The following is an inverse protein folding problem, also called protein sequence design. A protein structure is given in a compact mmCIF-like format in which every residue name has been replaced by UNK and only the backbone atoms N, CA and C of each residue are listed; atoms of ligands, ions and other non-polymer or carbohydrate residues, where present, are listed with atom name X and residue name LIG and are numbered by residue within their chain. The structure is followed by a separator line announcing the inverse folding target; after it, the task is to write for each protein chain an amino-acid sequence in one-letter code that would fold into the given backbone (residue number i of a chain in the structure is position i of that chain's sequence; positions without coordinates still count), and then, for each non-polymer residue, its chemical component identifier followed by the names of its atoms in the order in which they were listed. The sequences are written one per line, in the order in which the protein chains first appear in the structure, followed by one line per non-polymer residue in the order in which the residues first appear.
data_IF_100925890443
#
_entry.id   IF_100925890443
#
_cell.length_a   1.000
_cell.length_b   1.000
_cell.length_c   1.000
_cell.angle_alpha   90.00
_cell.angle_beta   90.00
_cell.angle_gamma   90.00
#
_symmetry.space_group_name_H-M   'P 1'
#
loop_
_entity.id
_entity.type
_entity.pdbx_description
1 polymer ?
#
# COMPACT_ATOMS: atom_id res chain seq x y z
N UNK A 1 -24.03 5.95 -36.63
CA UNK A 1 -24.10 5.76 -35.04
C UNK A 1 -23.18 4.58 -34.62
N UNK A 2 -23.62 3.44 -34.88
CA UNK A 2 -23.50 2.49 -34.21
C UNK A 2 -21.47 1.76 -34.14
N UNK A 3 -21.23 2.28 -35.79
CA UNK A 3 -19.75 1.60 -35.73
C UNK A 3 -18.75 2.97 -35.11
N UNK A 4 -19.08 3.68 -34.64
CA UNK A 4 -18.08 4.70 -34.44
C UNK A 4 -18.17 4.55 -32.59
N UNK A 5 -19.43 4.05 -31.98
CA UNK A 5 -19.64 4.09 -30.73
C UNK A 5 -18.39 2.65 -30.46
N UNK A 6 -18.62 1.77 -31.49
CA UNK A 6 -17.68 0.46 -30.93
C UNK A 6 -16.59 0.54 -30.99
N UNK A 7 -16.09 1.60 -31.74
CA UNK A 7 -14.54 1.91 -32.14
C UNK A 7 -14.03 2.70 -30.66
N UNK A 8 -14.73 3.17 -29.99
CA UNK A 8 -14.39 4.21 -29.07
C UNK A 8 -14.73 2.95 -27.70
N UNK A 9 -15.63 2.35 -27.90
CA UNK A 9 -15.66 0.95 -26.34
C UNK A 9 -14.26 0.08 -26.43
N UNK A 10 -13.48 -0.20 -27.67
CA UNK A 10 -12.62 -0.99 -27.97
C UNK A 10 -11.44 -0.38 -27.35
N UNK A 11 -11.29 0.88 -27.95
CA UNK A 11 -10.01 1.93 -27.69
C UNK A 11 -10.27 2.36 -26.06
N UNK A 12 -11.26 2.19 -25.11
CA UNK A 12 -10.82 2.25 -23.79
C UNK A 12 -11.00 0.77 -23.24
N UNK A 13 -11.64 0.00 -23.68
CA UNK A 13 -10.98 -1.30 -22.90
C UNK A 13 -10.02 -1.72 -23.59
N UNK A 14 -8.84 -1.53 -24.19
CA UNK A 14 -7.48 -1.84 -24.54
C UNK A 14 -6.43 -0.89 -23.43
N UNK A 15 -7.21 0.33 -23.55
CA UNK A 15 -6.21 1.61 -22.89
C UNK A 15 -6.45 0.90 -20.94
N UNK A 16 -7.51 0.67 -20.67
CA UNK A 16 -7.97 -0.20 -19.34
C UNK A 16 -6.64 -1.11 -18.96
N UNK A 17 -6.74 -1.91 -20.48
CA UNK A 17 -5.77 -3.51 -19.69
C UNK A 17 -4.21 -2.90 -19.63
N UNK A 18 -4.18 -1.79 -20.20
CA UNK A 18 -2.44 -1.21 -20.40
C UNK A 18 -1.97 -0.87 -19.74
N UNK A 19 -3.13 0.04 -18.62
CA UNK A 19 -3.35 0.53 -17.11
C UNK A 19 -3.26 -0.76 -15.86
N UNK A 20 -3.78 -1.63 -16.26
CA UNK A 20 -4.04 -2.53 -14.96
C UNK A 20 -2.81 -3.64 -14.93
N UNK A 21 -2.05 -3.95 -16.16
CA UNK A 21 -1.09 -4.78 -16.73
C UNK A 21 0.13 -3.83 -15.98
N UNK A 22 0.41 -2.58 -16.27
CA UNK A 22 1.61 -1.95 -15.73
C UNK A 22 1.48 -1.65 -14.44
N UNK A 23 -0.25 -1.58 -13.77
CA UNK A 23 -0.52 -1.75 -12.05
C UNK A 23 0.11 -2.81 -11.55
N UNK A 24 -0.02 -3.94 -11.96
CA UNK A 24 0.25 -5.01 -11.91
C UNK A 24 1.74 -5.62 -11.55
N UNK A 25 2.64 -5.37 -12.29
CA UNK A 25 3.81 -5.01 -12.39
C UNK A 25 4.50 -4.66 -11.78
N UNK A 26 4.23 -3.26 -11.40
CA UNK A 26 4.08 -2.24 -10.14
C UNK A 26 4.24 -2.41 -8.86
N UNK A 27 2.96 -3.02 -8.74
CA UNK A 27 2.36 -3.86 -7.38
C UNK A 27 3.54 -5.14 -6.87
N UNK A 28 3.96 -5.89 -7.76
CA UNK A 28 4.40 -7.20 -7.68
C UNK A 28 6.36 -6.65 -6.90
N UNK A 29 6.41 -5.47 -7.76
CA UNK A 29 8.01 -4.87 -7.20
C UNK A 29 7.49 -4.10 -6.03
N UNK A 30 6.37 -3.67 -5.97
CA UNK A 30 6.64 -3.01 -4.25
C UNK A 30 6.52 -3.95 -3.43
N UNK A 31 5.54 -5.00 -3.84
CA UNK A 31 5.89 -5.99 -2.60
C UNK A 31 6.54 -7.07 -2.26
N UNK A 32 7.55 -6.89 -2.91
CA UNK A 32 9.10 -7.54 -2.79
C UNK A 32 9.93 -5.65 -1.77
N UNK A 33 10.07 -4.83 -2.38
CA UNK A 33 10.36 -3.53 -1.92
C UNK A 33 10.07 -3.77 -0.23
N UNK A 34 8.73 -3.89 -0.16
CA UNK A 34 8.07 -3.98 0.95
C UNK A 34 8.39 -5.02 2.07
N UNK A 35 8.88 -6.39 1.61
CA UNK A 35 9.81 -7.48 2.42
C UNK A 35 10.95 -6.47 2.76
N UNK A 36 11.85 -6.30 1.76
CA UNK A 36 13.38 -5.60 2.56
C UNK A 36 13.13 -4.57 3.41
N UNK A 37 11.86 -3.77 3.20
CA UNK A 37 11.76 -2.97 4.18
C UNK A 37 11.86 -3.34 5.54
N UNK A 38 10.38 -4.47 5.53
CA UNK A 38 10.36 -4.93 7.22
C UNK A 38 11.48 -5.28 7.86
N UNK A 39 12.14 -5.83 6.51
CA UNK A 39 13.87 -6.71 7.33
C UNK A 39 14.74 -5.27 7.57
N UNK A 40 14.56 -4.43 6.76
CA UNK A 40 15.82 -3.06 6.88
C UNK A 40 15.06 -2.82 8.09
N UNK A 41 13.63 -2.47 8.52
CA UNK A 41 13.10 -1.91 9.60
C UNK A 41 13.93 -2.81 10.81
N UNK A 42 13.23 -4.57 10.98
CA UNK A 42 13.81 -4.84 11.91
C UNK A 42 15.06 -4.62 12.62
N UNK A 43 15.64 -4.80 11.64
CA UNK A 43 17.76 -5.00 11.79
C UNK A 43 18.06 -3.86 12.60
N UNK A 44 17.91 -2.78 12.16
CA UNK A 44 18.06 -1.17 12.85
C UNK A 44 16.81 -1.05 13.84
N UNK A 45 16.24 -1.55 14.60
CA UNK A 45 15.56 -1.44 15.79
C UNK A 45 16.27 -1.30 17.21
N UNK A 46 17.42 -2.14 17.32
CA UNK A 46 17.95 -2.88 18.23
C UNK A 46 17.18 -3.63 19.23
N UNK A 47 17.27 -4.23 20.66
CA UNK A 47 16.56 -4.52 21.62
C UNK A 47 15.40 -3.78 22.29
N UNK A 48 14.50 -3.79 22.85
CA UNK A 48 14.16 -4.99 23.50
C UNK A 48 12.95 -5.71 22.31
N UNK A 49 12.50 -4.75 21.22
CA UNK A 49 11.53 -5.31 20.26
C UNK A 49 11.57 -7.15 19.79
N UNK A 50 12.91 -7.36 20.51
CA UNK A 50 12.97 -8.95 20.07
C UNK A 50 13.23 -9.83 21.03
N UNK A 51 13.51 -9.45 21.84
CA UNK A 51 13.94 -9.54 23.22
C UNK A 51 12.71 -11.01 23.58
N UNK A 52 12.69 -11.96 23.93
CA UNK A 52 11.99 -13.13 24.16
C UNK A 52 11.35 -12.26 25.75
N UNK A 53 10.02 -12.36 25.82
CA UNK A 53 9.07 -11.88 27.46
C UNK A 53 8.66 -10.89 27.53
N UNK A 54 9.32 -9.98 25.74
CA UNK A 54 8.59 -8.44 25.92
C UNK A 54 7.69 -8.67 24.25
N UNK A 55 6.44 -9.00 24.44
CA UNK A 55 5.19 -9.52 22.97
C UNK A 55 5.08 -7.74 22.79
N UNK A 56 5.40 -7.07 21.70
CA UNK A 56 4.86 -5.98 21.12
C UNK A 56 3.36 -6.07 21.85
N UNK A 57 2.57 -5.73 22.65
CA UNK A 57 1.45 -5.90 22.82
C UNK A 57 0.47 -5.79 21.66
N UNK A 58 -0.48 -6.86 21.63
CA UNK A 58 -1.32 -6.91 20.03
C UNK A 58 -1.99 -6.44 19.91
N UNK A 59 -2.38 -4.95 20.64
CA UNK A 59 -2.83 -4.36 19.73
C UNK A 59 -2.31 -3.50 18.90
N UNK A 60 -2.47 -3.24 17.66
CA UNK A 60 -2.66 -2.59 16.52
C UNK A 60 -3.09 -1.30 17.04
N UNK A 61 -2.73 -0.02 17.22
CA UNK A 61 -2.64 1.21 17.34
C UNK A 61 -4.14 1.33 16.62
N UNK A 62 -5.20 1.99 17.39
CA UNK A 62 -6.53 2.38 17.07
C UNK A 62 -6.09 3.61 16.03
N UNK A 63 -7.04 3.10 14.19
CA UNK A 63 -6.52 3.78 13.36
C UNK A 63 -5.49 3.31 12.27
N UNK A 64 -4.90 2.14 12.56
CA UNK A 64 -4.07 1.44 11.12
C UNK A 64 -4.97 0.21 10.70
N UNK A 65 -5.24 0.64 9.37
CA UNK A 65 -6.12 -0.39 8.34
C UNK A 65 -5.22 -1.61 8.44
N UNK A 66 -6.01 -2.83 9.19
CA UNK A 66 -5.49 -3.97 8.99
C UNK A 66 -6.04 -4.58 7.35
N UNK A 67 -5.73 -5.10 6.28
CA UNK A 67 -6.41 -5.98 5.52
C UNK A 67 -7.06 -6.84 6.21
N UNK A 68 -8.54 -6.78 6.89
CA UNK A 68 -9.49 -7.67 7.04
C UNK A 68 -9.60 -9.22 6.33
N UNK A 69 -9.38 -10.21 6.86
CA UNK A 69 -9.44 -11.26 6.23
C UNK A 69 -10.31 -12.27 5.63
N UNK A 70 -11.56 -11.87 6.31
CA UNK A 70 -12.84 -12.55 6.06
C UNK A 70 -13.33 -12.03 4.59
N UNK A 71 -13.06 -10.86 4.04
CA UNK A 71 -13.45 -10.34 2.98
C UNK A 71 -12.55 -10.18 1.61
N UNK A 72 -11.65 -11.29 1.56
CA UNK A 72 -10.60 -11.30 0.66
C UNK A 72 -10.95 -12.15 -0.44
N UNK A 73 -11.47 -11.81 -1.40
CA UNK A 73 -10.69 -12.36 -2.93
C UNK A 73 -11.92 -13.63 -3.20
N UNK A 74 -12.86 -12.36 -3.98
CA UNK A 74 -14.17 -13.52 -5.15
C UNK A 74 -15.55 -12.87 -5.22
N UNK A 75 -16.09 -12.40 -3.99
CA UNK A 75 -17.25 -11.36 -3.36
C UNK A 75 -17.31 -9.97 -4.14
N UNK A 76 -16.09 -9.09 -4.28
CA UNK A 76 -16.09 -7.63 -4.38
C UNK A 76 -16.15 -7.33 -5.95
N UNK A 77 -16.66 -6.35 -6.17
CA UNK A 77 -16.51 -5.39 -7.83
C UNK A 77 -15.59 -4.77 -7.70
N UNK A 78 -15.34 -4.93 -8.90
CA UNK A 78 -13.80 -3.94 -9.62
C UNK A 78 -13.82 -3.04 -8.98
N UNK A 79 -14.76 -2.08 -9.17
CA UNK A 79 -14.81 -0.93 -8.34
C UNK A 79 -14.11 -0.93 -7.02
N UNK A 80 -14.78 -1.66 -6.58
CA UNK A 80 -14.23 -2.03 -5.05
C UNK A 80 -13.15 -1.96 -4.74
N UNK A 81 -12.52 -2.95 -5.31
CA UNK A 81 -11.28 -3.78 -5.05
C UNK A 81 -10.58 -2.68 -5.57
N UNK A 82 -10.58 -1.31 -6.95
CA UNK A 82 -10.21 -0.81 -6.67
C UNK A 82 -9.89 0.55 -5.93
N UNK A 83 -10.74 0.69 -4.96
CA UNK A 83 -11.08 1.69 -4.14
C UNK A 83 -10.79 1.02 -2.71
N UNK A 84 -10.55 -0.01 -2.56
CA UNK A 84 -9.74 -0.62 -1.49
C UNK A 84 -8.11 -0.35 -1.29
N UNK A 85 -7.72 -0.76 -2.76
CA UNK A 85 -6.71 -0.48 -2.89
C UNK A 85 -5.92 0.95 -2.94
N UNK A 86 -6.70 1.54 -3.98
CA UNK A 86 -6.55 3.00 -3.24
C UNK A 86 -6.30 3.73 -1.96
N UNK A 87 -7.04 3.44 -1.13
CA UNK A 87 -7.24 4.00 -0.12
C UNK A 87 -5.80 3.54 0.35
N UNK A 88 -5.46 1.97 0.35
CA UNK A 88 -4.67 1.40 1.21
C UNK A 88 -3.31 2.23 0.70
N UNK A 89 -3.02 2.59 -0.46
CA UNK A 89 -1.88 3.42 -1.31
C UNK A 89 -1.96 4.31 -0.58
N UNK A 90 -2.75 5.31 -0.47
CA UNK A 90 -2.94 6.60 0.19
C UNK A 90 -2.82 6.36 1.85
N UNK A 91 -3.61 5.78 2.14
CA UNK A 91 -3.34 5.63 3.92
C UNK A 91 -2.26 5.39 4.07
N UNK A 92 -1.09 4.38 3.83
CA UNK A 92 -0.05 3.94 3.68
C UNK A 92 1.27 4.37 3.54
N UNK A 93 1.11 5.03 2.50
CA UNK A 93 1.91 6.43 1.87
C UNK A 93 2.38 7.50 3.10
N UNK A 94 1.10 8.12 3.64
CA UNK A 94 1.26 9.15 4.84
C UNK A 94 1.81 8.34 5.92
N UNK A 95 1.52 7.18 6.77
CA UNK A 95 2.35 6.43 7.55
C UNK A 95 3.59 6.22 7.63
N UNK A 96 4.00 6.24 6.25
CA UNK A 96 5.63 5.70 6.18
C UNK A 96 6.11 6.48 6.33
N UNK A 97 5.85 8.45 5.60
CA UNK A 97 6.33 9.02 6.04
C UNK A 97 6.44 9.80 7.26
N UNK A 98 5.37 9.42 8.17
CA UNK A 98 6.36 9.23 9.67
C UNK A 98 6.71 8.38 9.92
N UNK A 99 6.86 7.36 10.10
CA UNK A 99 7.99 6.35 9.64
C UNK A 99 8.91 6.81 9.64
N UNK A 100 9.43 7.32 8.30
CA UNK A 100 10.77 8.48 7.64
C UNK A 100 10.96 9.27 8.57
N UNK A 101 10.27 10.14 8.84
CA UNK A 101 10.93 11.13 9.96
C UNK A 101 11.16 10.87 11.16
N UNK A 102 10.72 10.01 12.04
CA UNK A 102 10.81 8.75 13.11
C UNK A 102 12.49 8.78 12.81
N UNK A 103 12.94 7.47 11.80
CA UNK A 103 13.72 7.00 12.34
C UNK A 103 14.82 7.65 11.51
N UNK A 104 14.93 9.24 10.95
CA UNK A 104 15.66 9.83 10.93
C UNK A 104 16.13 10.35 12.42
N UNK A 105 15.31 10.52 13.07
CA UNK A 105 15.99 10.50 14.54
C UNK A 105 16.36 9.77 15.48
N UNK A 106 16.13 8.29 15.22
CA UNK A 106 16.36 7.35 16.15
C UNK A 106 17.16 6.59 15.33
N UNK A 107 17.38 6.15 14.13
CA UNK A 107 18.66 5.48 13.40
C UNK A 107 19.12 6.74 12.18
N UNK A 108 19.86 7.71 12.77
CA UNK A 108 20.23 8.71 11.48
C UNK A 108 21.14 7.79 10.75
N UNK A 109 21.83 7.14 11.07
CA UNK A 109 22.96 6.06 10.23
C UNK A 109 22.32 5.00 9.93
N UNK A 110 21.35 4.60 9.67
CA UNK A 110 20.77 3.78 8.80
C UNK A 110 20.19 4.47 7.41
N UNK A 111 21.45 4.31 6.52
CA UNK A 111 21.34 4.28 5.10
C UNK A 111 20.52 3.78 4.20
N UNK A 112 20.53 2.28 3.90
CA UNK A 112 19.64 2.01 3.61
C UNK A 112 18.07 1.03 4.30
N UNK A 113 18.08 1.52 5.18
CA UNK A 113 16.86 1.78 5.80
C UNK A 113 15.84 3.13 5.09
N UNK A 114 16.52 4.10 5.24
CA UNK A 114 15.94 5.54 4.82
C UNK A 114 15.94 5.47 3.30
N UNK A 115 16.56 4.69 2.13
CA UNK A 115 16.91 4.56 1.21
C UNK A 115 15.32 3.97 0.74
N UNK A 116 15.26 2.69 1.15
CA UNK A 116 14.37 1.35 1.36
C UNK A 116 12.70 2.50 1.57
N UNK A 117 12.70 2.93 3.30
CA UNK A 117 11.71 3.49 3.13
C UNK A 117 11.33 4.93 2.01
N UNK A 118 11.86 5.54 1.05
CA UNK A 118 11.85 6.76 0.08
C UNK A 118 11.45 6.22 -0.75
N UNK A 119 11.88 4.72 -1.34
CA UNK A 119 11.56 4.21 -2.51
C UNK A 119 9.88 3.51 -2.49
N UNK A 120 9.66 2.90 -1.51
CA UNK A 120 8.28 2.39 -1.01
C UNK A 120 7.44 3.22 -1.18
N UNK A 121 7.79 4.81 -0.41
CA UNK A 121 7.19 6.03 -0.31
C UNK A 121 6.40 6.49 -1.61
N UNK A 122 7.69 6.55 -2.11
CA UNK A 122 7.41 7.04 -3.88
C UNK A 122 6.36 5.77 -4.77
N UNK A 123 7.28 4.82 -4.66
CA UNK A 123 6.16 3.83 -5.24
C UNK A 123 4.49 3.75 -5.04
N UNK A 124 4.44 3.89 -4.23
CA UNK A 124 3.00 3.95 -3.51
C UNK A 124 1.98 4.87 -3.84
N UNK A 125 2.76 5.96 -3.67
CA UNK A 125 2.18 7.43 -4.81
C UNK A 125 2.09 7.20 -6.39
N UNK A 126 2.99 6.54 -7.00
CA UNK A 126 2.59 5.87 -8.60
C UNK A 126 1.51 4.51 -8.08
N UNK A 127 1.43 3.90 -7.40
CA UNK A 127 0.58 3.31 -7.44
C UNK A 127 -1.08 3.60 -7.43
N UNK A 128 -0.75 4.07 -6.56
CA UNK A 128 -2.04 5.23 -6.23
C UNK A 128 -2.77 6.00 -7.64
N UNK A 129 -1.75 6.87 -7.84
CA UNK A 129 -2.29 7.52 -9.16
C UNK A 129 -2.23 6.57 -10.46
N UNK A 130 -1.74 5.31 -10.47
CA UNK A 130 -1.91 4.62 -11.47
C UNK A 130 -3.97 3.87 -11.46
N UNK A 131 -3.86 3.55 -9.90
CA UNK A 131 -5.27 3.48 -9.40
C UNK A 131 -6.29 4.19 -9.69
N UNK A 132 -5.99 5.50 -9.21
CA UNK A 132 -6.83 6.57 -9.88
C UNK A 132 -7.36 6.58 -11.32
N UNK A 133 -5.97 6.61 -11.98
CA UNK A 133 -6.47 6.48 -13.66
C UNK A 133 -7.11 5.30 -14.19
N UNK A 134 -7.01 4.04 -13.47
CA UNK A 134 -8.08 3.03 -13.78
C UNK A 134 -9.44 3.17 -13.58
N UNK A 135 -9.39 4.21 -12.62
CA UNK A 135 -10.84 4.42 -11.82
C UNK A 135 -11.61 5.48 -12.84
N UNK A 136 -10.81 6.55 -13.11
CA UNK A 136 -11.48 7.07 -13.94
C UNK A 136 -11.60 6.72 -15.51
N UNK A 137 -10.79 5.84 -16.18
CA UNK A 137 -10.97 5.24 -17.33
C UNK A 137 -12.02 4.43 -17.29
N UNK A 138 -12.62 3.75 -16.19
CA UNK A 138 -13.93 2.60 -16.39
C UNK A 138 -14.71 3.51 -15.59
N UNK A 139 -15.06 4.39 -15.50
CA UNK A 139 -16.03 5.79 -14.63
C UNK A 139 -16.31 5.40 -13.40
N UNK A 140 -15.50 4.33 -12.79
CA UNK A 140 -15.26 4.21 -11.65
C UNK A 140 -15.59 5.39 -10.35
N UNK A 141 -16.37 5.51 -9.19
CA UNK A 141 -15.94 6.94 -8.39
C UNK A 141 -14.71 6.65 -7.45
N UNK A 142 -13.93 7.46 -7.39
CA UNK A 142 -12.47 7.61 -6.82
C UNK A 142 -12.89 8.44 -5.11
N UNK A 143 -12.69 7.48 -4.38
CA UNK A 143 -13.05 7.63 -3.01
C UNK A 143 -12.10 9.10 -2.12
N UNK A 144 -12.70 9.93 -1.59
CA UNK A 144 -12.03 11.45 -1.03
C UNK A 144 -11.56 11.02 0.00
N UNK A 145 -10.41 10.93 0.17
CA UNK A 145 -9.68 10.94 1.67
C UNK A 145 -9.84 11.53 2.28
N UNK A 146 -9.88 11.83 3.58
CA UNK A 146 -9.07 13.04 4.56
C UNK A 146 -7.80 12.62 4.46
N UNK A 147 -6.99 13.41 5.44
CA UNK A 147 -5.66 13.12 5.40
C UNK A 147 -5.52 11.62 7.03
N UNK A 148 -4.80 10.90 6.36
CA UNK A 148 -4.78 9.75 7.33
C UNK A 148 -4.66 10.23 8.61
N UNK A 149 -5.40 10.15 9.79
CA UNK A 149 -4.55 10.57 11.20
C UNK A 149 -3.63 9.57 11.60
N UNK A 150 -2.87 9.56 11.67
CA UNK A 150 -1.60 8.59 12.46
C UNK A 150 -2.67 8.48 14.03
N UNK A 151 -2.89 7.07 14.02
CA UNK A 151 -3.27 6.60 15.85
C UNK A 151 -1.79 7.42 17.18
N UNK A 152 -2.52 7.93 17.07
CA UNK A 152 -1.72 8.70 18.63
C UNK A 152 -0.10 9.05 18.76
N UNK A 153 0.28 9.69 17.59
CA UNK A 153 1.63 10.31 17.87
C UNK A 153 1.31 11.62 18.91
N UNK A 154 0.94 11.54 20.21
CA UNK A 154 1.38 11.89 20.78
C UNK A 154 2.86 12.42 21.16
N UNK A 155 3.43 13.67 20.80
CA UNK A 155 4.91 14.40 21.14
C UNK A 155 5.58 13.31 22.59
N UNK A 156 4.75 12.64 23.71
CA UNK A 156 4.89 12.04 24.61
C UNK A 156 4.96 10.79 24.60
N UNK A 157 5.16 9.89 23.35
CA UNK A 157 5.20 8.53 23.01
C UNK A 157 6.67 8.48 22.91
N UNK A 158 6.87 7.77 23.86
CA UNK A 158 8.85 6.93 23.95
C UNK A 158 9.30 6.43 22.64
N UNK A 159 10.73 6.22 22.68
CA UNK A 159 11.36 5.78 21.70
C UNK A 159 10.44 4.45 21.20
N UNK A 160 10.28 3.65 22.20
CA UNK A 160 10.02 2.34 22.36
C UNK A 160 8.34 1.94 21.37
N UNK A 161 7.85 3.17 21.90
CA UNK A 161 6.59 3.06 21.36
C UNK A 161 6.39 3.28 19.67
N UNK A 162 7.12 4.42 19.56
CA UNK A 162 7.47 4.73 18.14
C UNK A 162 7.85 3.39 17.38
N UNK A 163 8.92 2.75 17.62
CA UNK A 163 9.47 1.90 17.17
C UNK A 163 8.40 0.76 16.92
N UNK A 164 7.41 0.46 18.23
CA UNK A 164 6.35 -1.02 17.66
C UNK A 164 5.85 -0.28 16.85
N UNK A 165 5.12 1.22 16.83
CA UNK A 165 4.47 1.65 15.51
C UNK A 165 4.94 1.50 14.38
N UNK A 166 6.11 1.92 14.13
CA UNK A 166 6.42 2.15 12.92
C UNK A 166 7.02 0.57 11.98
N UNK A 167 7.26 -0.51 13.12
CA UNK A 167 7.47 -1.93 12.70
C UNK A 167 5.80 -2.35 12.12
N UNK A 168 4.34 -1.76 12.83
CA UNK A 168 3.35 -2.76 12.82
C UNK A 168 2.92 -1.75 11.49
N UNK A 169 3.54 -0.41 10.90
CA UNK A 169 3.25 0.12 9.83
C UNK A 169 3.39 -0.23 8.63
N UNK A 170 4.94 -0.72 8.71
CA UNK A 170 5.90 -1.62 7.68
C UNK A 170 5.46 -3.01 7.70
N UNK A 171 4.68 -3.81 8.61
CA UNK A 171 4.30 -4.82 8.35
C UNK A 171 2.72 -4.91 7.91
N UNK A 172 2.62 -3.68 8.39
CA UNK A 172 0.56 -3.63 7.93
C UNK A 172 0.70 -3.29 6.38
N UNK A 173 2.03 -2.55 5.73
CA UNK A 173 2.34 -2.50 4.00
C UNK A 173 2.32 -3.28 3.34
N UNK A 174 3.37 -4.41 4.22
CA UNK A 174 3.60 -5.51 3.46
C UNK A 174 2.40 -6.74 3.18
N UNK A 175 1.45 -6.83 4.10
CA UNK A 175 0.37 -7.61 4.12
C UNK A 175 -0.86 -6.59 3.05
N UNK A 176 -0.61 -5.34 3.02
CA UNK A 176 -1.85 -4.98 2.21
C UNK A 176 -1.20 -4.83 0.15
N UNK A 177 0.29 -4.84 0.24
CA UNK A 177 1.02 -4.77 -0.92
C UNK A 177 0.48 -6.53 -1.44
N UNK A 178 1.00 -7.54 -0.46
CA UNK A 178 0.36 -8.88 -1.12
C UNK A 178 -0.86 -9.15 -1.52
N UNK A 179 -1.76 -8.69 -0.94
CA UNK A 179 -3.05 -8.73 -1.63
C UNK A 179 -3.39 -7.75 -2.50
N UNK A 180 -2.58 -6.36 -3.24
CA UNK A 180 -2.65 -5.74 -3.82
C UNK A 180 -2.32 -6.62 -5.22
N UNK A 181 -1.43 -7.15 -5.02
CA UNK A 181 -0.58 -8.28 -5.81
C UNK A 181 -1.78 -8.99 -6.50
N UNK A 182 -2.69 -9.76 -5.37
CA UNK A 182 -3.62 -10.43 -6.05
C UNK A 182 -4.74 -10.20 -6.95
N UNK A 183 -5.45 -9.03 -6.11
CA UNK A 183 -6.47 -8.10 -6.69
C UNK A 183 -6.21 -7.57 -7.96
N UNK A 184 -4.81 -7.29 -8.25
CA UNK A 184 -4.65 -6.88 -9.71
C UNK A 184 -4.30 -8.20 -10.31
N UNK A 185 -4.00 -9.46 -10.04
CA UNK A 185 -3.72 -10.52 -10.87
C UNK A 185 -5.04 -10.61 -11.36
N UNK A 186 -6.29 -10.95 -10.50
CA UNK A 186 -7.72 -10.94 -10.75
C UNK A 186 -8.17 -9.91 -11.58
N UNK A 187 -7.91 -8.85 -11.74
CA UNK A 187 -8.17 -7.53 -12.60
C UNK A 187 -7.63 -8.44 -13.70
N UNK A 188 -6.26 -7.91 -13.96
CA UNK A 188 -5.31 -8.93 -15.06
C UNK A 188 -6.63 -9.72 -15.78
N UNK A 189 -6.89 -11.08 -14.91
CA UNK A 189 -6.86 -11.81 -15.71
C UNK A 189 -8.78 -11.58 -16.30
N UNK A 190 -9.42 -10.52 -15.50
CA UNK A 190 -10.98 -10.15 -16.19
C UNK A 190 -10.62 -9.48 -17.44
N UNK A 191 -9.82 -8.67 -16.86
CA UNK A 191 -9.47 -7.82 -18.50
C UNK A 191 -8.26 -8.22 -19.19
N UNK A 192 -7.94 -9.29 -19.95
CA UNK A 192 -6.71 -9.59 -20.63
C UNK A 192 -6.74 -8.86 -22.19
N UNK A 193 -5.63 -9.10 -22.51
CA UNK A 193 -4.79 -8.10 -23.20
C UNK A 193 -5.44 -9.36 -24.41
N UNK A 194 -5.80 -8.64 -25.61
CA UNK A 194 -6.17 -9.14 -26.55
C UNK A 194 -4.91 -9.15 -27.88
N UNK A 195 -3.98 -10.42 -28.04
CA UNK A 195 -3.52 -10.99 -29.30
C UNK A 195 -4.13 -10.59 -30.74
#
# INVERSE_FOLDING_TARGET
MEVIQVTADQLASSRNQGYISKTYNLSQLLWKLSQDLLEEYEKNQGGPLWTPGYPPSPLYPAGVPQPQSAAWGNGLSDEKLLQHNFIACVSYSCYLQVVQQQQQELNPKATSLHTVLETVIQHMKTLMHNIETIMVSMNFTVPKIDQPMLPNSNSHSGSFQQKVLGYRICLGCNLWLERTVKDFALLASRYPSSF
#
